data_IF_652975294799
#
_entry.id   IF_652975294799
#
_cell.length_a   1.000
_cell.length_b   1.000
_cell.length_c   1.000
_cell.angle_alpha   90.00
_cell.angle_beta   90.00
_cell.angle_gamma   90.00
#
_symmetry.space_group_name_H-M   'P 1'
#
loop_
_entity.id
_entity.type
_entity.pdbx_description
1 polymer ?
#
# COMPACT_ATOMS: atom_id res chain seq x y z
N UNK A 1 -4.05 9.34 21.75
CA UNK A 1 -5.21 7.76 21.05
C UNK A 1 -4.08 7.23 21.53
N UNK A 2 -4.56 5.87 21.94
CA UNK A 2 -3.81 4.29 21.46
C UNK A 2 -3.64 4.17 19.97
N UNK A 3 -2.44 3.40 20.12
CA UNK A 3 -2.14 3.05 18.73
C UNK A 3 -1.48 1.55 18.31
N UNK A 4 -2.42 0.95 17.64
CA UNK A 4 -2.02 -0.20 16.96
C UNK A 4 -0.92 -0.26 16.47
N UNK A 5 0.01 -1.65 16.64
CA UNK A 5 1.10 -1.87 16.43
C UNK A 5 1.81 -3.33 15.79
N UNK A 6 2.25 -3.89 14.76
CA UNK A 6 2.20 -5.08 14.45
C UNK A 6 3.50 -4.79 13.22
N UNK A 7 4.41 -6.08 13.82
CA UNK A 7 5.41 -6.22 12.77
C UNK A 7 5.45 -7.86 12.11
N UNK A 8 5.72 -8.08 10.94
CA UNK A 8 5.18 -8.65 10.01
C UNK A 8 6.35 -9.36 9.27
N UNK A 9 6.21 -10.51 8.23
CA UNK A 9 7.15 -10.26 7.01
C UNK A 9 6.56 -9.96 5.96
N UNK A 10 7.37 -10.07 4.77
CA UNK A 10 6.70 -9.50 3.31
C UNK A 10 5.99 -10.68 2.64
N UNK A 11 5.45 -10.91 3.17
CA UNK A 11 4.82 -12.78 2.18
C UNK A 11 4.17 -12.30 0.55
N UNK A 12 3.66 -11.00 0.37
CA UNK A 12 3.04 -10.69 -0.59
C UNK A 12 3.83 -10.06 -1.98
N UNK A 13 4.49 -10.28 -2.87
CA UNK A 13 5.04 -9.49 -4.32
C UNK A 13 4.20 -8.60 -4.98
N UNK A 14 3.36 -7.18 -3.56
CA UNK A 14 3.10 -6.51 -4.40
C UNK A 14 3.71 -5.45 -5.30
N UNK A 15 5.28 -5.11 -5.31
CA UNK A 15 5.68 -4.11 -5.71
C UNK A 15 6.79 -4.83 -6.56
N UNK A 16 7.16 -4.40 -8.18
CA UNK A 16 8.05 -5.03 -9.02
C UNK A 16 9.45 -4.50 -8.22
N UNK A 17 9.05 -3.42 -8.02
CA UNK A 17 11.00 -3.01 -7.65
C UNK A 17 11.05 -2.96 -6.16
N UNK A 18 10.82 -3.98 -5.34
CA UNK A 18 10.96 -4.31 -3.69
C UNK A 18 10.96 -5.82 -3.90
N UNK A 19 12.25 -6.09 -3.18
CA UNK A 19 12.57 -7.73 -3.24
C UNK A 19 11.77 -8.07 -2.00
N UNK A 20 11.45 -9.43 -1.68
CA UNK A 20 10.49 -9.83 -0.27
C UNK A 20 11.76 -9.61 1.02
N UNK A 21 12.84 -9.67 0.73
CA UNK A 21 13.48 -9.73 2.05
C UNK A 21 13.33 -8.46 2.77
N UNK A 22 12.45 -8.06 3.00
CA UNK A 22 11.49 -7.12 3.98
C UNK A 22 11.05 -7.58 5.02
N UNK A 23 10.64 -6.64 6.32
CA UNK A 23 9.61 -6.53 7.32
C UNK A 23 9.10 -5.44 7.45
N UNK A 24 8.13 -5.67 7.17
CA UNK A 24 6.76 -4.33 7.53
C UNK A 24 6.81 -4.05 9.09
N UNK A 25 6.96 -2.93 9.27
CA UNK A 25 6.26 -2.20 10.40
C UNK A 25 4.75 -1.15 10.66
N UNK A 26 3.91 -2.04 10.78
CA UNK A 26 2.62 -1.09 10.51
C UNK A 26 2.18 -0.14 12.08
N UNK A 27 1.45 0.90 11.88
CA UNK A 27 1.20 1.56 12.91
C UNK A 27 -0.13 1.94 12.51
N UNK A 28 -1.64 1.78 13.23
CA UNK A 28 -2.38 2.26 13.08
C UNK A 28 -3.45 3.51 14.01
N UNK A 29 -4.01 4.27 13.55
CA UNK A 29 -4.62 4.64 15.05
C UNK A 29 -5.91 3.93 15.45
N UNK A 30 -6.07 4.08 16.70
CA UNK A 30 -7.63 3.43 16.60
C UNK A 30 -8.66 4.15 15.87
N UNK A 31 -9.50 3.25 15.61
CA UNK A 31 -10.52 3.38 14.19
C UNK A 31 -11.67 4.61 14.99
N UNK A 32 -11.79 6.05 14.33
CA UNK A 32 -12.86 6.38 15.65
C UNK A 32 -13.58 7.67 14.01
N UNK A 33 -13.58 9.01 14.28
CA UNK A 33 -13.62 9.86 13.17
C UNK A 33 -12.89 9.78 12.09
N UNK A 34 -10.93 9.63 12.40
CA UNK A 34 -9.92 9.64 11.37
C UNK A 34 -9.55 8.39 11.69
N UNK A 35 -8.77 7.70 10.43
CA UNK A 35 -8.03 6.42 10.72
C UNK A 35 -6.23 6.94 9.85
N UNK A 36 -5.74 6.71 10.56
CA UNK A 36 -4.52 6.61 10.05
C UNK A 36 -3.67 5.18 10.14
N UNK A 37 -3.33 4.78 9.10
CA UNK A 37 -2.08 3.71 8.93
C UNK A 37 -1.05 3.88 7.91
N UNK A 38 -0.27 3.53 8.72
CA UNK A 38 1.32 3.88 8.48
C UNK A 38 1.90 2.87 8.01
N UNK A 39 2.74 2.15 7.12
CA UNK A 39 3.54 1.18 6.83
C UNK A 39 4.66 1.26 6.69
N UNK A 40 6.07 1.04 7.08
CA UNK A 40 7.24 0.93 6.81
C UNK A 40 8.07 -0.21 6.15
N UNK A 41 8.67 0.14 5.27
CA UNK A 41 9.09 -1.14 5.13
C UNK A 41 10.43 -1.44 5.32
N UNK A 42 11.19 -2.32 5.92
CA UNK A 42 13.11 -2.29 6.43
C UNK A 42 13.43 -3.35 5.91
N UNK A 43 14.61 -3.13 5.19
CA UNK A 43 15.46 -3.90 4.87
C UNK A 43 16.60 -3.82 5.14
N UNK A 44 17.61 -5.23 5.82
CA UNK A 44 18.90 -5.08 6.53
C UNK A 44 18.66 -3.66 7.58
N UNK A 45 17.86 -4.06 8.52
CA UNK A 45 17.68 -3.26 9.67
C UNK A 45 17.09 -1.68 9.21
N UNK A 46 17.33 -1.23 7.91
CA UNK A 46 17.26 0.11 7.09
C UNK A 46 15.49 0.18 7.33
N UNK A 47 15.20 1.02 7.28
CA UNK A 47 13.72 1.69 6.31
C UNK A 47 14.52 2.33 5.13
N UNK A 48 13.12 1.61 4.33
CA UNK A 48 13.74 1.61 2.74
C UNK A 48 12.47 2.40 1.93
N UNK A 49 11.30 1.81 2.75
CA UNK A 49 9.96 2.68 1.97
C UNK A 49 9.03 2.93 3.18
N UNK A 50 7.88 3.70 2.96
CA UNK A 50 7.09 4.20 3.77
C UNK A 50 6.11 4.37 3.20
N UNK A 51 4.46 4.13 3.35
CA UNK A 51 3.21 4.69 2.88
C UNK A 51 2.33 5.19 3.92
N UNK A 52 1.54 6.19 3.86
CA UNK A 52 0.82 6.27 5.04
C UNK A 52 -0.47 6.69 4.29
N UNK A 53 -2.14 5.73 4.69
CA UNK A 53 -3.09 6.23 4.37
C UNK A 53 -3.76 7.32 5.35
N UNK A 54 -4.14 8.09 5.27
CA UNK A 54 -4.78 9.27 5.86
C UNK A 54 -6.68 8.90 6.02
N UNK A 55 -7.61 8.58 6.65
CA UNK A 55 -8.85 8.44 6.06
C UNK A 55 -9.68 9.32 7.28
N UNK A 56 -10.37 10.13 6.28
CA UNK A 56 -11.88 10.36 7.40
C UNK A 56 -13.20 9.55 6.99
N UNK A 57 -13.83 9.51 8.40
CA UNK A 57 -14.92 8.68 8.15
C UNK A 57 -16.46 9.37 7.65
N UNK A 58 -16.79 8.61 6.85
CA UNK A 58 -17.84 8.42 6.13
C UNK A 58 -18.80 7.32 5.94
N UNK A 59 -20.12 7.88 6.77
CA UNK A 59 -21.15 6.85 6.70
C UNK A 59 -21.84 6.35 5.21
N UNK A 60 -21.87 5.10 5.52
CA UNK A 60 -22.15 4.20 4.39
C UNK A 60 -23.48 4.03 4.05
N UNK A 61 -24.31 5.43 3.31
CA UNK A 61 -25.87 5.50 3.06
C UNK A 61 -25.50 5.60 1.48
N UNK A 62 -26.98 4.72 0.71
CA UNK A 62 -27.47 4.74 -0.31
C UNK A 62 -27.16 6.36 -1.49
N UNK A 63 -26.97 7.57 -0.34
CA UNK A 63 -26.96 9.05 -0.93
C UNK A 63 -25.42 8.69 -1.21
N UNK A 64 -24.71 8.83 -0.60
CA UNK A 64 -22.85 8.96 0.20
C UNK A 64 -22.56 8.11 -1.26
N UNK A 65 -22.91 6.41 -1.19
CA UNK A 65 -22.21 5.63 -2.35
C UNK A 65 -22.57 5.86 -3.57
N UNK A 66 -24.09 6.60 -4.45
CA UNK A 66 -24.38 7.24 -5.30
C UNK A 66 -23.49 8.62 -5.81
N UNK A 67 -23.33 9.21 -4.90
CA UNK A 67 -22.08 10.37 -4.86
C UNK A 67 -21.11 10.26 -5.57
N UNK A 68 -20.27 9.02 -4.60
CA UNK A 68 -19.15 8.60 -4.83
C UNK A 68 -18.97 8.00 -6.30
N UNK A 69 -19.77 7.32 -6.98
CA UNK A 69 -19.83 6.83 -7.95
C UNK A 69 -19.99 7.75 -9.30
N UNK A 70 -21.11 9.24 -8.93
CA UNK A 70 -20.94 9.95 -10.20
C UNK A 70 -20.04 10.91 -9.71
N UNK A 71 -19.10 11.09 -8.56
CA UNK A 71 -18.12 11.57 -8.54
C UNK A 71 -16.90 11.29 -9.19
N UNK A 72 -16.74 10.67 -9.40
CA UNK A 72 -15.31 9.28 -9.45
C UNK A 72 -15.60 8.14 -11.00
N UNK A 73 -16.84 8.51 -11.98
CA UNK A 73 -16.72 7.34 -12.77
C UNK A 73 -15.47 6.78 -13.25
N UNK A 74 -14.63 7.28 -13.94
CA UNK A 74 -13.51 7.45 -13.81
C UNK A 74 -11.76 6.89 -12.97
N UNK A 75 -12.74 6.83 -11.39
CA UNK A 75 -11.93 6.81 -10.75
C UNK A 75 -10.24 5.68 -10.87
N UNK A 76 -10.93 4.71 -11.06
CA UNK A 76 -10.48 3.24 -11.47
C UNK A 76 -9.19 3.57 -12.36
N UNK A 77 -9.81 4.09 -13.89
CA UNK A 77 -8.63 4.70 -14.74
C UNK A 77 -7.62 5.67 -14.63
N UNK A 78 -8.34 7.01 -13.40
CA UNK A 78 -7.10 7.55 -13.20
C UNK A 78 -6.15 7.15 -12.19
N UNK A 79 -6.55 6.21 -11.12
CA UNK A 79 -5.62 5.18 -10.17
C UNK A 79 -4.56 4.63 -10.78
N UNK A 80 -5.15 3.65 -12.10
CA UNK A 80 -4.38 3.08 -12.80
C UNK A 80 -3.56 3.83 -13.69
N UNK A 81 -4.13 5.28 -14.50
CA UNK A 81 -2.97 6.08 -15.47
C UNK A 81 -1.87 6.35 -13.92
N UNK A 82 -2.06 6.84 -12.91
CA UNK A 82 -1.44 7.39 -11.92
C UNK A 82 -0.13 6.41 -11.41
N UNK A 83 -0.18 5.02 -11.14
CA UNK A 83 0.49 3.99 -10.70
C UNK A 83 0.94 3.44 -11.76
N UNK A 84 0.74 3.53 -13.40
CA UNK A 84 1.59 3.02 -14.15
C UNK A 84 2.53 4.38 -14.42
N UNK A 85 1.71 5.55 -14.48
CA UNK A 85 2.87 6.48 -14.76
C UNK A 85 3.80 6.47 -13.93
N UNK A 86 3.41 6.36 -12.87
CA UNK A 86 5.03 6.67 -11.58
C UNK A 86 5.52 5.61 -11.98
N UNK A 87 5.02 4.17 -12.39
CA UNK A 87 6.24 2.61 -12.42
C UNK A 87 7.00 2.96 -13.53
N UNK A 88 6.69 3.81 -14.70
CA UNK A 88 7.20 4.15 -15.86
C UNK A 88 8.44 4.94 -15.60
N UNK A 89 8.16 6.29 -14.62
CA UNK A 89 8.69 7.02 -13.86
C UNK A 89 9.86 6.56 -12.93
N UNK A 90 9.79 5.44 -12.07
CA UNK A 90 10.69 4.64 -11.57
C UNK A 90 11.82 3.93 -12.52
N UNK A 91 10.87 3.55 -13.72
CA UNK A 91 11.56 2.41 -14.55
C UNK A 91 12.76 3.53 -15.00
N UNK A 92 12.24 4.64 -15.79
CA UNK A 92 13.17 5.31 -15.95
C UNK A 92 14.09 6.09 -15.36
N UNK A 93 14.13 6.08 -14.20
CA UNK A 93 15.55 6.54 -12.89
C UNK A 93 16.15 5.32 -12.61
N UNK A 94 16.08 4.17 -13.34
CA UNK A 94 16.57 2.98 -13.22
C UNK A 94 16.04 2.28 -11.98
N UNK A 95 15.38 2.45 -11.46
CA UNK A 95 14.55 1.34 -10.23
C UNK A 95 14.70 -0.19 -11.09
N UNK A 96 15.69 -0.73 -9.91
CA UNK A 96 16.12 -2.47 -9.80
C UNK A 96 14.65 -3.31 -10.14
N UNK A 97 14.06 -3.75 -10.84
CA UNK A 97 12.94 -4.90 -11.13
C UNK A 97 13.02 -6.40 -10.75
N UNK A 98 12.44 -6.65 -9.64
CA UNK A 98 12.71 -7.81 -8.83
C UNK A 98 11.62 -8.54 -9.48
N UNK A 99 12.28 -9.93 -9.89
CA UNK A 99 10.96 -11.22 -10.27
C UNK A 99 10.62 -11.03 -9.50
N UNK A 100 9.03 -12.10 -10.12
CA UNK A 100 8.31 -12.53 -9.52
C UNK A 100 8.90 -14.03 -8.18
N UNK A 101 8.76 -14.00 -7.20
CA UNK A 101 9.06 -15.22 -6.44
C UNK A 101 8.15 -15.99 -7.48
N UNK A 102 9.06 -17.45 -7.76
CA UNK A 102 8.29 -18.58 -8.40
C UNK A 102 7.89 -19.33 -7.72
N UNK A 103 6.53 -19.78 -7.31
CA UNK A 103 5.84 -20.24 -6.89
C UNK A 103 6.78 -21.88 -6.11
N UNK A 104 7.45 -22.06 -5.58
CA UNK A 104 8.41 -23.15 -5.72
C UNK A 104 9.02 -22.93 -4.16
N UNK A 105 8.67 -23.87 -3.57
CA UNK A 105 9.08 -24.17 -1.69
C UNK A 105 8.80 -24.01 -0.67
N UNK A 106 8.10 -25.27 -0.41
CA UNK A 106 7.16 -25.78 0.89
C UNK A 106 7.12 -24.95 1.77
N UNK A 107 6.19 -24.63 2.57
CA UNK A 107 5.51 -25.16 3.84
C UNK A 107 6.70 -26.00 5.08
N UNK A 108 6.83 -25.54 5.63
CA UNK A 108 8.17 -26.39 6.45
C UNK A 108 8.05 -25.71 7.79
#
# INVERSE_FOLDING_TARGET
SPMLRGTFAKELHVSPFMGMDHVYQARATEPGETLSVHIESIRAGMPVFDATLAMERSELTRASAARMTARYPLATARVLALIYGHAVGLKLAGARVHPHPRAGGAIG
#
